data_IF_395695796120
#
_entry.id   IF_395695796120
#
_cell.length_a   1.000
_cell.length_b   1.000
_cell.length_c   1.000
_cell.angle_alpha   90.00
_cell.angle_beta   90.00
_cell.angle_gamma   90.00
#
_symmetry.space_group_name_H-M   'P 1'
#
loop_
_entity.id
_entity.type
_entity.pdbx_description
1 polymer ?
#
# COMPACT_ATOMS: atom_id res chain seq x y z
N UNK A 1 -28.73 17.28 -14.54
CA UNK A 1 -27.71 16.44 -13.93
C UNK A 1 -28.52 14.63 -13.76
N UNK A 2 -26.73 14.28 -14.64
CA UNK A 2 -27.28 12.96 -15.42
C UNK A 2 -26.62 12.10 -14.10
N UNK A 3 -27.89 11.64 -13.33
CA UNK A 3 -27.85 10.41 -12.06
C UNK A 3 -27.28 9.39 -12.11
N UNK A 4 -26.79 8.83 -13.71
CA UNK A 4 -26.38 7.40 -13.97
C UNK A 4 -24.68 7.69 -13.93
N UNK A 5 -24.66 8.65 -14.96
CA UNK A 5 -23.20 8.91 -14.66
C UNK A 5 -22.11 9.51 -13.66
N UNK A 6 -23.06 9.94 -12.70
CA UNK A 6 -22.20 10.80 -11.82
C UNK A 6 -22.35 9.27 -10.78
N UNK A 7 -23.00 8.68 -10.25
CA UNK A 7 -23.23 7.54 -9.95
C UNK A 7 -22.00 6.29 -10.11
N UNK A 8 -22.00 6.32 -11.20
CA UNK A 8 -21.33 5.52 -11.83
C UNK A 8 -19.64 5.90 -11.78
N UNK A 9 -19.44 7.24 -11.65
CA UNK A 9 -17.87 8.02 -11.67
C UNK A 9 -17.92 7.76 -9.66
N UNK A 10 -18.60 8.23 -9.18
CA UNK A 10 -18.73 7.66 -7.59
C UNK A 10 -18.16 6.74 -7.11
N UNK A 11 -18.98 5.35 -7.81
CA UNK A 11 -18.51 4.15 -7.73
C UNK A 11 -17.28 4.01 -7.34
N UNK A 12 -16.91 4.09 -8.65
CA UNK A 12 -15.34 3.73 -9.80
C UNK A 12 -14.48 5.02 -8.64
N UNK A 13 -15.11 6.30 -8.13
CA UNK A 13 -13.95 6.64 -7.53
C UNK A 13 -14.17 5.79 -5.79
N UNK A 14 -14.56 5.22 -5.48
CA UNK A 14 -14.66 4.44 -4.02
C UNK A 14 -13.94 3.26 -4.29
N UNK A 15 -13.91 2.41 -5.26
CA UNK A 15 -12.85 1.55 -5.28
C UNK A 15 -11.63 1.60 -5.64
N UNK A 16 -11.51 3.14 -6.12
CA UNK A 16 -9.62 3.80 -6.66
C UNK A 16 -9.81 4.01 -4.90
N UNK A 17 -10.26 4.50 -3.97
CA UNK A 17 -10.02 5.10 -2.94
C UNK A 17 -9.48 3.95 -1.87
N UNK A 18 -10.13 2.84 -2.07
CA UNK A 18 -10.16 1.78 -1.70
C UNK A 18 -8.91 0.79 -1.70
N UNK A 19 -8.48 0.45 -3.29
CA UNK A 19 -7.39 0.34 -3.50
C UNK A 19 -6.24 1.01 -3.36
N UNK A 20 -6.12 2.62 -3.36
CA UNK A 20 -5.20 3.26 -2.70
C UNK A 20 -4.99 3.10 -1.49
N UNK A 21 -5.78 2.78 -0.57
CA UNK A 21 -5.93 2.45 0.75
C UNK A 21 -5.18 1.24 1.29
N UNK A 22 -5.36 0.11 0.24
CA UNK A 22 -5.13 -1.16 0.22
C UNK A 22 -3.01 -1.04 0.41
N UNK A 23 -2.69 -0.61 -1.15
CA UNK A 23 -1.37 -0.38 -1.15
C UNK A 23 -0.45 0.37 -0.60
N UNK A 24 -1.53 1.51 0.07
CA UNK A 24 -0.61 2.07 1.72
C UNK A 24 -0.54 1.33 2.72
N UNK A 25 -1.01 0.28 2.79
CA UNK A 25 -0.88 -0.93 4.22
C UNK A 25 -0.53 -2.07 3.73
N UNK A 26 -0.24 -2.32 2.40
CA UNK A 26 0.80 -2.85 1.77
C UNK A 26 2.17 -2.37 2.30
N UNK A 27 2.23 -1.33 1.78
CA UNK A 27 3.37 -1.12 1.73
C UNK A 27 4.05 -0.90 3.19
N UNK A 28 3.12 -0.33 4.15
CA UNK A 28 3.43 0.02 6.05
C UNK A 28 3.46 -2.02 6.34
N UNK A 29 3.28 -2.51 5.66
CA UNK A 29 3.46 -4.16 6.23
C UNK A 29 4.22 -4.52 5.83
N UNK A 30 4.95 -4.46 4.71
CA UNK A 30 6.40 -4.88 4.26
C UNK A 30 7.41 -4.26 4.65
N UNK A 31 7.26 -2.55 4.94
CA UNK A 31 8.25 -1.93 5.65
C UNK A 31 8.51 -1.77 7.31
N UNK A 32 7.66 -2.74 7.65
CA UNK A 32 7.52 -3.44 9.31
C UNK A 32 8.64 -4.35 9.18
N UNK A 33 8.04 -5.65 8.05
CA UNK A 33 8.52 -6.65 8.07
C UNK A 33 10.20 -6.49 7.62
N UNK A 34 10.42 -5.45 6.71
CA UNK A 34 11.54 -5.22 6.55
C UNK A 34 12.60 -4.34 7.39
N UNK A 35 12.34 -3.44 8.72
CA UNK A 35 12.42 -3.05 9.72
C UNK A 35 12.44 -4.34 10.53
N UNK A 36 12.26 -4.86 10.91
CA UNK A 36 12.24 -6.47 11.54
C UNK A 36 13.09 -7.23 11.83
N UNK A 37 13.12 -7.45 10.05
CA UNK A 37 14.60 -8.33 9.94
C UNK A 37 16.02 -7.44 10.12
N UNK A 38 16.43 -6.33 9.76
CA UNK A 38 17.29 -5.06 10.17
C UNK A 38 17.66 -5.38 11.56
N UNK A 39 16.66 -5.37 12.54
CA UNK A 39 16.48 -5.20 14.08
C UNK A 39 16.97 -6.82 14.32
N UNK A 40 16.86 -7.90 14.08
CA UNK A 40 17.25 -9.01 14.22
C UNK A 40 18.77 -9.35 13.99
N UNK A 41 19.19 -8.71 12.43
CA UNK A 41 20.19 -8.74 12.29
C UNK A 41 21.33 -7.95 13.06
N UNK A 42 20.96 -7.22 13.10
CA UNK A 42 21.94 -5.78 13.81
C UNK A 42 21.75 -6.93 15.55
N UNK A 43 20.91 -7.20 16.08
CA UNK A 43 21.45 -7.59 17.61
C UNK A 43 21.99 -8.90 17.07
N UNK A 44 21.77 -9.95 16.03
CA UNK A 44 22.67 -11.42 16.01
C UNK A 44 24.20 -11.20 15.43
N UNK A 45 24.50 -9.84 14.53
CA UNK A 45 25.97 -9.00 14.60
C UNK A 45 26.27 -8.83 15.69
N UNK A 46 25.50 -7.77 16.15
CA UNK A 46 26.13 -7.04 17.71
C UNK A 46 26.64 -8.56 18.87
N UNK A 47 25.58 -9.69 18.49
CA UNK A 47 26.05 -10.78 19.65
C UNK A 47 27.12 -11.62 18.96
N UNK A 48 27.41 -11.51 17.73
CA UNK A 48 28.61 -12.44 16.91
C UNK A 48 29.94 -11.90 17.40
N UNK A 49 30.27 -10.23 17.09
CA UNK A 49 31.10 -9.32 17.05
C UNK A 49 31.61 -9.21 18.82
N UNK A 50 30.67 -8.96 19.55
CA UNK A 50 30.74 -8.98 21.24
C UNK A 50 31.35 -10.78 21.37
N UNK A 51 30.80 -11.67 21.33
CA UNK A 51 31.43 -13.25 21.44
C UNK A 51 33.27 -13.07 20.73
N UNK A 52 33.15 -12.29 19.71
CA UNK A 52 34.33 -12.39 18.73
C UNK A 52 35.92 -11.74 19.91
N UNK A 53 35.04 -10.26 20.25
CA UNK A 53 35.77 -9.52 21.05
C UNK A 53 36.50 -10.35 22.64
N UNK A 54 35.39 -11.00 23.23
CA UNK A 54 35.58 -11.41 23.97
C UNK A 54 36.54 -13.13 24.24
N UNK A 55 36.12 -13.78 23.19
CA UNK A 55 36.93 -15.25 23.03
C UNK A 55 38.43 -14.90 22.58
N UNK A 56 38.88 -13.56 22.07
CA UNK A 56 40.19 -12.72 22.50
C UNK A 56 40.77 -13.21 23.49
N UNK A 57 40.16 -13.30 24.80
CA UNK A 57 40.62 -13.21 25.70
C UNK A 57 40.18 -14.60 26.85
N UNK A 58 39.21 -15.13 26.19
CA UNK A 58 38.75 -16.34 27.12
C UNK A 58 39.02 -17.40 26.14
N UNK A 59 39.30 -19.25 26.28
CA UNK A 59 40.13 -19.90 25.73
C UNK A 59 38.69 -20.56 24.84
N UNK A 60 39.06 -22.10 24.73
CA UNK A 60 38.63 -22.45 23.58
C UNK A 60 36.73 -22.80 22.96
N UNK A 61 36.72 -23.01 24.35
CA UNK A 61 34.87 -23.11 24.47
C UNK A 61 34.33 -21.22 23.75
N UNK A 62 34.53 -20.44 24.19
CA UNK A 62 34.01 -19.44 23.19
C UNK A 62 34.49 -18.88 22.05
N UNK A 63 35.81 -19.38 21.72
CA UNK A 63 36.18 -19.85 19.90
C UNK A 63 34.60 -20.40 19.33
N UNK A 64 34.58 -21.71 19.37
CA UNK A 64 33.42 -22.90 19.28
C UNK A 64 32.05 -21.88 19.14
N UNK A 65 31.56 -21.06 19.94
CA UNK A 65 30.49 -20.41 20.23
C UNK A 65 30.68 -19.22 19.06
N UNK A 66 31.82 -18.31 18.65
CA UNK A 66 31.74 -17.28 17.84
C UNK A 66 31.56 -18.15 16.23
N UNK A 67 32.43 -19.25 16.32
CA UNK A 67 31.96 -19.61 14.99
C UNK A 67 30.72 -20.07 14.92
N UNK A 68 30.28 -20.81 15.53
CA UNK A 68 28.55 -20.65 15.25
C UNK A 68 27.70 -19.39 14.82
N UNK A 69 27.94 -18.65 15.88
CA UNK A 69 27.01 -17.55 15.30
C UNK A 69 27.28 -16.38 14.40
N UNK A 70 28.93 -16.75 14.05
CA UNK A 70 29.36 -15.65 12.99
C UNK A 70 28.64 -17.25 11.75
N UNK A 71 28.98 -17.95 11.36
CA UNK A 71 27.99 -18.99 10.85
C UNK A 71 26.33 -19.03 10.50
N UNK A 72 26.03 -18.60 11.66
CA UNK A 72 24.43 -18.20 11.92
C UNK A 72 24.14 -16.63 11.60
N UNK A 73 24.84 -15.93 11.66
CA UNK A 73 25.10 -14.61 11.20
C UNK A 73 24.92 -14.63 9.49
N UNK A 74 26.14 -15.40 9.01
CA UNK A 74 25.76 -15.15 7.65
C UNK A 74 24.86 -16.11 6.69
N UNK A 75 24.28 -17.23 7.13
CA UNK A 75 23.63 -17.77 6.29
C UNK A 75 21.92 -16.76 7.02
N UNK A 76 22.00 -15.73 8.07
CA UNK A 76 20.55 -14.98 7.88
C UNK A 76 20.86 -13.76 7.56
N UNK A 77 21.92 -13.66 6.89
CA UNK A 77 22.67 -12.14 5.96
C UNK A 77 22.38 -12.62 4.22
N UNK A 78 22.63 -14.17 3.95
CA UNK A 78 22.23 -14.84 2.77
C UNK A 78 20.89 -14.70 2.53
N UNK A 79 19.85 -15.39 3.77
CA UNK A 79 18.63 -15.79 3.50
C UNK A 79 18.19 -14.23 3.16
N UNK A 80 18.63 -13.10 4.03
CA UNK A 80 18.14 -11.96 3.41
C UNK A 80 18.50 -11.19 1.42
N UNK A 81 19.30 -11.65 1.55
CA UNK A 81 19.77 -11.21 0.07
C UNK A 81 18.76 -11.82 -1.15
N UNK A 82 18.08 -13.14 -0.45
CA UNK A 82 17.01 -13.10 -1.46
C UNK A 82 15.16 -13.13 -1.24
N UNK A 83 14.95 -11.80 -0.22
CA UNK A 83 14.23 -11.32 0.57
C UNK A 83 14.36 -10.40 0.48
N UNK A 84 13.51 -9.49 -0.69
CA UNK A 84 13.45 -8.00 -0.64
C UNK A 84 11.90 -7.52 -0.43
N UNK A 85 11.69 -7.53 1.02
CA UNK A 85 10.54 -6.85 1.32
C UNK A 85 10.51 -5.11 1.14
N UNK A 86 11.83 -4.35 1.36
CA UNK A 86 11.98 -3.15 1.05
C UNK A 86 11.44 -2.67 -0.42
N UNK A 87 12.05 -3.76 -1.65
CA UNK A 87 11.77 -3.26 -2.90
C UNK A 87 10.05 -3.16 -3.29
N UNK A 88 9.44 -4.52 -2.45
CA UNK A 88 8.40 -4.06 -2.42
C UNK A 88 7.55 -3.77 -2.00
N UNK A 89 7.71 -3.04 -1.10
CA UNK A 89 7.22 -1.60 -0.33
C UNK A 89 7.35 -0.31 -0.84
N UNK A 90 8.62 -0.23 -1.90
CA UNK A 90 8.75 0.60 -2.66
C UNK A 90 7.82 0.67 -3.95
N UNK A 91 7.41 -0.66 -4.44
CA UNK A 91 6.57 -0.47 -5.29
C UNK A 91 5.00 -0.57 -4.86
N UNK A 92 4.75 -0.98 -4.06
CA UNK A 92 3.43 -0.21 -3.41
C UNK A 92 3.59 0.88 -2.84
N UNK A 93 4.91 1.59 -2.33
CA UNK A 93 4.10 3.03 -2.27
C UNK A 93 4.23 3.63 -3.91
N UNK A 94 4.53 3.44 -4.75
CA UNK A 94 5.06 4.23 -6.21
C UNK A 94 3.42 4.09 -6.77
N UNK A 95 3.09 2.48 -6.45
CA UNK A 95 2.00 2.40 -6.66
C UNK A 95 0.39 3.21 -5.99
N UNK A 96 0.38 3.22 -5.04
CA UNK A 96 -0.07 4.40 -4.21
C UNK A 96 0.11 5.60 -4.64
N UNK A 97 0.87 6.50 -4.43
CA UNK A 97 0.55 7.84 -5.17
C UNK A 97 0.76 7.90 -6.64
N UNK A 98 0.32 7.03 -7.88
CA UNK A 98 -0.61 6.87 -9.18
C UNK A 98 -1.50 7.03 -8.65
N UNK A 99 -1.89 6.07 -7.77
CA UNK A 99 -3.58 5.91 -7.58
C UNK A 99 -4.24 6.91 -6.81
N UNK A 100 -3.27 7.74 -6.01
CA UNK A 100 -3.93 8.94 -5.58
C UNK A 100 -4.01 9.95 -6.86
N UNK A 101 -3.08 9.77 -7.78
CA UNK A 101 -3.24 11.38 -8.61
C UNK A 101 -4.68 10.78 -9.37
N UNK A 102 -4.87 9.58 -9.84
CA UNK A 102 -6.26 9.10 -10.29
C UNK A 102 -7.19 9.62 -9.85
N UNK A 103 -7.26 8.79 -7.77
CA UNK A 103 -8.34 9.50 -6.48
C UNK A 103 -8.95 10.88 -7.14
N UNK A 104 -7.88 11.77 -7.27
CA UNK A 104 -8.00 12.92 -7.39
C UNK A 104 -8.36 13.72 -8.70
N UNK A 105 -7.95 13.49 -9.81
CA UNK A 105 -8.82 13.21 -10.78
C UNK A 105 -10.48 12.80 -11.13
N UNK A 106 -10.49 11.60 -10.23
CA UNK A 106 -12.24 11.32 -10.55
C UNK A 106 -12.75 12.47 -9.44
N UNK A 107 -12.56 12.92 -8.36
CA UNK A 107 -12.93 13.95 -7.53
C UNK A 107 -13.06 15.08 -8.33
N UNK A 108 -12.21 14.94 -8.80
CA UNK A 108 -12.43 16.74 -9.93
C UNK A 108 -13.75 16.40 -11.26
N UNK A 109 -13.79 15.01 -11.66
CA UNK A 109 -14.72 14.89 -12.30
C UNK A 109 -16.33 14.75 -12.01
N UNK A 110 -16.15 14.33 -10.70
CA UNK A 110 -17.16 14.67 -9.76
C UNK A 110 -18.08 16.51 -9.35
N UNK A 111 -16.93 16.87 -9.16
CA UNK A 111 -17.14 18.30 -8.84
C UNK A 111 -17.79 18.69 -10.29
N UNK A 112 -17.20 18.79 -11.32
CA UNK A 112 -17.08 19.12 -13.10
C UNK A 112 -18.97 18.85 -13.36
N UNK A 113 -19.00 17.27 -13.01
CA UNK A 113 -20.78 16.72 -12.92
C UNK A 113 -21.69 17.48 -12.52
N UNK A 114 -21.37 17.59 -11.06
CA UNK A 114 -22.25 18.45 -10.00
C UNK A 114 -22.52 19.87 -10.26
N UNK A 115 -21.62 20.31 -10.99
CA UNK A 115 -21.36 21.44 -10.89
C UNK A 115 -22.09 22.32 -12.50
N UNK A 116 -22.58 20.79 -13.39
CA UNK A 116 -23.28 21.24 -14.36
C UNK A 116 -22.24 22.04 -15.58
N UNK A 117 -21.61 22.08 -14.96
CA UNK A 117 -19.78 22.90 -16.05
C UNK A 117 -19.44 21.49 -17.87
N UNK A 118 -20.30 20.53 -17.79
CA UNK A 118 -19.68 19.63 -18.70
C UNK A 118 -21.09 19.19 -19.86
N UNK A 119 -20.96 18.77 -20.98
CA UNK A 119 -22.00 17.99 -21.77
C UNK A 119 -21.81 17.14 -20.91
N UNK A 120 -22.72 15.68 -21.54
CA UNK A 120 -22.95 14.38 -21.07
C UNK A 120 -22.03 13.77 -22.15
N UNK A 121 -21.57 13.95 -23.24
CA UNK A 121 -20.69 13.31 -24.21
C UNK A 121 -18.89 13.76 -23.59
N UNK A 122 -18.96 14.99 -23.22
CA UNK A 122 -17.83 15.32 -22.21
C UNK A 122 -17.55 14.55 -20.99
N UNK A 123 -18.57 14.31 -20.25
CA UNK A 123 -18.97 13.27 -18.86
C UNK A 123 -18.25 11.94 -19.44
N UNK A 124 -19.12 11.65 -20.45
CA UNK A 124 -18.79 10.06 -20.97
C UNK A 124 -16.93 10.18 -21.79
N UNK A 125 -16.59 10.49 -22.20
CA UNK A 125 -15.27 10.66 -22.85
C UNK A 125 -13.90 10.85 -21.42
N UNK A 126 -14.44 11.62 -20.64
CA UNK A 126 -13.60 11.32 -19.57
C UNK A 126 -13.75 11.06 -18.68
N UNK A 127 -14.53 10.24 -18.56
CA UNK A 127 -15.14 8.64 -17.39
C UNK A 127 -14.17 7.39 -18.21
N UNK A 128 -14.12 7.33 -20.04
CA UNK A 128 -13.88 6.28 -20.24
C UNK A 128 -12.18 6.58 -20.13
N UNK A 129 -11.41 7.75 -20.59
CA UNK A 129 -10.22 8.16 -20.24
C UNK A 129 -9.32 7.88 -18.84
N UNK A 130 -10.46 7.91 -17.86
CA UNK A 130 -9.93 7.72 -16.47
C UNK A 130 -9.52 6.44 -16.21
N UNK A 131 -10.76 5.66 -17.00
CA UNK A 131 -10.86 4.28 -16.64
C UNK A 131 -9.61 3.97 -17.54
N UNK A 132 -9.05 4.14 -18.84
CA UNK A 132 -8.05 3.41 -19.52
C UNK A 132 -6.90 3.94 -18.80
N UNK A 133 -6.59 4.87 -18.33
CA UNK A 133 -5.58 5.39 -17.60
C UNK A 133 -5.34 4.50 -16.03
N UNK A 134 -6.51 4.21 -15.27
CA UNK A 134 -6.88 3.53 -14.08
C UNK A 134 -6.46 1.89 -14.38
N UNK A 135 -6.91 1.10 -15.43
CA UNK A 135 -6.55 -0.08 -16.74
C UNK A 135 -4.92 0.03 -16.79
N UNK A 136 -4.24 0.90 -16.83
CA UNK A 136 -2.55 1.16 -17.25
C UNK A 136 -1.92 0.41 -15.77
N UNK A 137 -2.42 1.59 -14.74
CA UNK A 137 -2.07 1.27 -13.27
C UNK A 137 -2.14 -0.06 -12.51
N UNK A 138 -3.33 -0.51 -13.06
CA UNK A 138 -3.97 -1.88 -12.48
C UNK A 138 -2.50 -2.96 -13.16
N UNK A 139 -2.45 -2.72 -14.27
CA UNK A 139 -2.08 -3.61 -15.21
C UNK A 139 -0.88 -4.01 -14.74
N UNK A 140 0.22 -2.82 -13.97
CA UNK A 140 1.12 -2.83 -13.30
C UNK A 140 1.60 -3.10 -12.12
N UNK A 141 0.34 -2.97 -11.17
CA UNK A 141 -0.10 -3.32 -9.57
C UNK A 141 0.88 -4.76 -9.15
N UNK A 142 1.59 -4.75 -7.95
CA UNK A 142 2.20 -5.88 -7.25
C UNK A 142 1.01 -6.15 -6.75
N UNK A 143 0.52 -7.61 -6.72
CA UNK A 143 -0.05 -8.02 -5.76
C UNK A 143 -0.13 -8.01 -4.55
N UNK A 144 -1.29 -7.90 -4.08
CA UNK A 144 -2.12 -7.67 -2.14
C UNK A 144 -2.17 -8.50 -1.51
N UNK A 145 -1.84 -8.67 -0.47
CA UNK A 145 -1.95 -9.83 0.68
C UNK A 145 -3.65 -9.44 1.07
N UNK A 146 -4.13 -10.39 1.24
CA UNK A 146 -5.85 -10.03 2.26
C UNK A 146 -5.66 -9.45 3.41
N UNK A 147 -4.48 -9.71 4.06
CA UNK A 147 -4.32 -8.83 5.72
C UNK A 147 -4.14 -7.73 5.45
N UNK A 148 -3.44 -6.85 3.52
CA UNK A 148 -3.22 -5.29 3.50
C UNK A 148 -4.96 -5.24 3.34
N UNK A 149 -5.62 -6.07 2.31
CA UNK A 149 -6.98 -5.51 2.10
C UNK A 149 -7.66 -5.13 3.85
N UNK A 150 -7.55 -6.22 4.18
CA UNK A 150 -8.81 -5.83 5.63
C UNK A 150 -8.04 -4.77 6.94
N UNK A 151 -6.98 -4.69 6.73
CA UNK A 151 -6.31 -3.11 7.44
C UNK A 151 -6.68 -2.03 6.36
N UNK A 152 -7.08 -2.08 5.32
CA UNK A 152 -7.49 -0.61 4.76
C UNK A 152 -8.62 -1.22 4.59
N UNK A 153 -9.87 -2.18 4.49
CA UNK A 153 -11.35 -1.72 5.32
C UNK A 153 -11.60 -1.22 6.42
N UNK A 154 -10.88 -1.47 7.61
CA UNK A 154 -10.86 -1.35 8.91
C UNK A 154 -10.79 0.56 9.18
N UNK A 155 -9.28 0.58 8.08
CA UNK A 155 -8.90 1.99 8.15
C UNK A 155 -10.53 2.75 8.07
N UNK A 156 -10.52 2.42 6.45
CA UNK A 156 -11.85 3.06 5.95
C UNK A 156 -13.08 3.07 6.48
N UNK A 157 -13.55 2.19 7.70
CA UNK A 157 -14.43 1.98 8.43
C UNK A 157 -15.72 0.92 7.56
N UNK A 158 -15.56 0.06 6.50
CA UNK A 158 -16.16 -0.07 5.49
C UNK A 158 -16.76 -1.29 5.97
N UNK A 159 -18.35 -0.74 5.87
CA UNK A 159 -19.02 -2.15 6.01
C UNK A 159 -19.05 -3.33 5.19
N UNK A 160 -19.33 -3.16 3.77
CA UNK A 160 -19.80 -3.78 2.56
C UNK A 160 -18.45 -4.26 2.01
N UNK A 161 -17.84 -5.42 1.17
CA UNK A 161 -17.00 -5.88 0.82
C UNK A 161 -16.38 -5.32 -0.59
N UNK A 162 -17.38 -4.95 -1.75
CA UNK A 162 -17.30 -4.60 -2.52
C UNK A 162 -18.29 -3.67 -3.35
N UNK A 163 -19.45 -3.36 -2.71
CA UNK A 163 -20.49 -2.45 -3.10
C UNK A 163 -20.07 -1.23 -2.06
N UNK A 164 -20.20 -0.11 -2.72
CA UNK A 164 -20.08 1.14 -1.90
C UNK A 164 -21.21 1.66 -1.84
N UNK A 165 -21.78 1.82 -0.68
CA UNK A 165 -23.07 2.92 -0.36
C UNK A 165 -22.76 4.62 -0.56
N UNK A 166 -23.70 4.81 -0.61
CA UNK A 166 -23.59 6.47 -0.84
C UNK A 166 -22.79 7.04 -0.46
N UNK A 167 -23.44 6.91 1.97
CA UNK A 167 -22.85 7.32 2.29
C UNK A 167 -21.31 7.15 2.90
N UNK A 168 -20.43 5.83 2.42
CA UNK A 168 -19.42 5.34 2.29
C UNK A 168 -18.78 6.60 1.39
N UNK A 169 -18.61 6.74 0.35
CA UNK A 169 -18.37 7.65 -1.25
C UNK A 169 -18.23 8.60 -0.49
N UNK A 170 -19.36 9.24 0.29
CA UNK A 170 -19.52 10.47 0.69
C UNK A 170 -18.76 10.64 1.80
N UNK A 171 -18.52 9.95 2.73
CA UNK A 171 -17.58 9.57 3.67
C UNK A 171 -15.84 10.38 3.40
N UNK A 172 -15.69 9.93 1.90
CA UNK A 172 -14.35 10.05 1.74
C UNK A 172 -14.24 11.41 0.37
N UNK A 173 -15.46 12.11 0.14
CA UNK A 173 -15.85 13.38 -0.52
C UNK A 173 -15.57 14.83 0.46
N UNK A 174 -15.79 15.76 0.44
CA UNK A 174 -15.21 16.72 1.01
C UNK A 174 -17.27 17.25 0.93
N UNK A 175 -17.88 17.76 1.98
CA UNK A 175 -18.58 18.34 2.24
C UNK A 175 -19.68 18.99 1.04
N UNK A 176 -18.68 19.68 0.25
CA UNK A 176 -19.65 19.90 -0.85
C UNK A 176 -20.03 19.30 -2.36
N UNK A 177 -19.45 17.61 -1.91
CA UNK A 177 -19.36 16.88 -3.42
C UNK A 177 -20.06 15.76 -3.02
N UNK A 178 -20.84 15.78 -1.48
CA UNK A 178 -21.74 14.81 -0.96
C UNK A 178 -23.15 14.75 -1.57
N UNK A 179 -24.12 13.61 -1.87
CA UNK A 179 -25.63 13.49 -2.00
C UNK A 179 -26.02 13.57 -0.56
N UNK A 180 -25.88 13.46 0.45
CA UNK A 180 -26.62 12.81 1.26
C UNK A 180 -25.71 13.83 2.76
N UNK A 181 -26.78 14.80 3.30
CA UNK A 181 -26.08 15.82 4.64
C UNK A 181 -26.15 14.96 5.68
#
# INVERSE_FOLDING_TARGET
>A
MDNVNLGSVRETFGKVVYTHKTHEKAAEICTCKSNWVKKINIVLLSLTTGNALGAMFQGQPYLLLTAILSTLSLLFVVYQLSFNPEQEALNHKRTSARLWFIREQYQNLIADIMSQNLSIDDIVTRRDELLTELNKIIQDVPQTDKCAYERARKALKLQEEMTFNDKEIDSFLPKNLRLIE
#
